data_IF_494460192501
#
_entry.id   IF_494460192501
#
_cell.length_a   1.000
_cell.length_b   1.000
_cell.length_c   1.000
_cell.angle_alpha   90.00
_cell.angle_beta   90.00
_cell.angle_gamma   90.00
#
_symmetry.space_group_name_H-M   'P 1'
#
loop_
_entity.id
_entity.type
_entity.pdbx_description
1 polymer ?
#
# COMPACT_ATOMS: atom_id res chain seq x y z
N UNK A 1 -7.72 -18.75 12.56
CA UNK A 1 -6.63 -18.72 11.57
C UNK A 1 -6.72 -18.96 9.71
N UNK A 2 -6.53 -18.29 8.84
CA UNK A 2 -6.00 -18.36 7.56
C UNK A 2 -5.95 -19.52 7.17
N UNK A 3 -6.94 -20.17 6.20
CA UNK A 3 -6.40 -22.01 5.90
C UNK A 3 -6.37 -21.60 4.68
N UNK A 4 -5.60 -22.99 3.50
CA UNK A 4 -5.26 -22.88 1.79
C UNK A 4 -6.77 -22.44 1.53
N UNK A 5 -7.92 -23.20 2.15
CA UNK A 5 -9.31 -23.40 1.52
C UNK A 5 -9.91 -22.20 1.19
N UNK A 6 -9.86 -21.32 2.66
CA UNK A 6 -10.22 -19.79 2.00
C UNK A 6 -9.18 -19.28 1.27
N UNK A 7 -7.76 -19.50 0.92
CA UNK A 7 -6.90 -18.65 -0.33
C UNK A 7 -7.48 -19.31 -1.19
N UNK A 8 -7.93 -20.21 -1.55
CA UNK A 8 -8.56 -21.13 -2.67
C UNK A 8 -10.07 -20.50 -3.08
N UNK A 9 -11.03 -20.17 -2.25
CA UNK A 9 -12.16 -19.62 -2.10
C UNK A 9 -11.68 -18.48 -2.58
N UNK A 10 -11.44 -17.60 -2.04
CA UNK A 10 -10.92 -15.90 -2.78
C UNK A 10 -10.27 -16.14 -3.84
N UNK A 11 -9.61 -17.10 -4.51
CA UNK A 11 -9.02 -16.63 -5.90
C UNK A 11 -7.81 -16.20 -5.78
N UNK A 12 -7.13 -16.17 -4.68
CA UNK A 12 -5.87 -15.93 -4.17
C UNK A 12 -4.10 -17.02 -5.36
N UNK A 13 -4.94 -17.80 -5.65
CA UNK A 13 -4.31 -18.46 -6.36
C UNK A 13 -4.39 -18.58 -8.23
N UNK A 14 -5.11 -17.38 -8.31
CA UNK A 14 -5.21 -17.52 -9.80
C UNK A 14 -4.26 -16.22 -10.22
N UNK A 15 -3.47 -16.35 -11.10
CA UNK A 15 -2.67 -15.70 -11.86
C UNK A 15 -2.73 -15.07 -13.24
N UNK A 16 -1.31 -14.23 -13.55
CA UNK A 16 -1.65 -14.01 -15.13
C UNK A 16 -1.73 -15.45 -16.31
N UNK A 17 -2.12 -14.89 -17.64
CA UNK A 17 -1.42 -15.69 -18.79
C UNK A 17 -0.38 -15.71 -19.16
N UNK A 18 0.09 -17.02 -19.72
CA UNK A 18 1.11 -17.57 -19.74
C UNK A 18 2.40 -16.58 -20.46
N UNK A 19 1.54 -15.89 -21.44
CA UNK A 19 2.73 -14.45 -22.49
C UNK A 19 3.09 -13.50 -21.32
N UNK A 20 2.43 -12.97 -20.17
CA UNK A 20 2.76 -12.00 -19.15
C UNK A 20 3.39 -12.69 -18.14
N UNK A 21 4.10 -13.99 -17.95
CA UNK A 21 4.28 -14.73 -17.01
C UNK A 21 5.95 -13.68 -17.12
N UNK A 22 6.44 -13.15 -15.59
CA UNK A 22 8.14 -13.35 -15.17
C UNK A 22 8.56 -14.74 -14.40
N UNK A 23 9.54 -15.19 -15.54
CA UNK A 23 10.68 -16.07 -15.00
C UNK A 23 10.61 -15.99 -13.36
N UNK A 24 10.83 -15.17 -12.90
CA UNK A 24 11.18 -15.35 -11.35
C UNK A 24 10.11 -15.82 -10.46
N UNK A 25 9.10 -15.50 -10.98
CA UNK A 25 7.80 -16.71 -10.33
C UNK A 25 7.90 -18.03 -10.54
N UNK A 26 9.14 -18.47 -10.96
CA UNK A 26 8.87 -20.03 -10.82
C UNK A 26 8.65 -20.52 -9.60
N UNK A 27 9.72 -20.28 -8.50
CA UNK A 27 9.17 -21.37 -7.74
C UNK A 27 8.48 -20.76 -6.32
N UNK A 28 7.45 -20.22 -7.24
CA UNK A 28 5.59 -19.63 -6.07
C UNK A 28 4.65 -19.76 -7.45
N UNK A 29 5.09 -20.54 -8.66
CA UNK A 29 4.09 -21.10 -9.33
C UNK A 29 3.59 -22.76 -9.33
N UNK A 30 2.41 -23.14 -9.14
CA UNK A 30 2.15 -24.88 -9.04
C UNK A 30 1.97 -24.88 -10.37
N UNK A 31 1.57 -24.37 -11.34
CA UNK A 31 1.83 -24.80 -12.61
C UNK A 31 0.79 -24.17 -13.62
N UNK A 32 0.32 -24.62 -14.98
CA UNK A 32 -0.45 -23.65 -15.71
C UNK A 32 -2.12 -24.56 -15.75
N UNK A 33 -3.03 -23.56 -15.80
CA UNK A 33 -4.78 -24.50 -15.92
C UNK A 33 -5.04 -23.43 -17.03
N UNK A 34 -5.94 -23.55 -18.33
CA UNK A 34 -6.30 -22.85 -18.88
C UNK A 34 -5.93 -21.57 -19.65
N UNK A 35 -4.48 -21.45 -19.70
CA UNK A 35 -3.51 -20.57 -20.26
C UNK A 35 -3.30 -19.71 -19.18
N UNK A 36 -3.81 -19.89 -17.84
CA UNK A 36 -3.24 -19.04 -16.36
C UNK A 36 -2.36 -19.71 -15.62
N UNK A 37 -1.41 -18.98 -15.45
CA UNK A 37 -0.75 -19.79 -14.33
C UNK A 37 -1.76 -19.69 -13.09
N UNK A 38 -1.26 -20.13 -12.62
CA UNK A 38 -1.57 -20.76 -10.86
C UNK A 38 -0.69 -20.74 -9.72
N UNK A 39 -1.03 -19.82 -8.68
CA UNK A 39 0.08 -19.92 -7.76
C UNK A 39 0.21 -20.79 -6.71
N UNK A 40 0.99 -21.21 -6.15
CA UNK A 40 1.09 -22.00 -5.05
C UNK A 40 0.35 -21.14 -3.37
N UNK A 41 -0.66 -21.87 -3.22
CA UNK A 41 -1.02 -21.01 -2.38
C UNK A 41 -0.66 -21.27 -1.22
N UNK A 42 -0.28 -22.52 -0.92
CA UNK A 42 1.25 -22.96 0.45
C UNK A 42 2.40 -22.27 0.69
N UNK A 43 3.60 -21.81 -0.84
CA UNK A 43 3.75 -21.19 -0.65
C UNK A 43 3.59 -19.15 0.16
N UNK A 44 2.39 -19.16 -1.10
CA UNK A 44 1.76 -17.65 -0.52
C UNK A 44 1.31 -17.92 1.42
N UNK A 45 0.73 -18.95 2.14
CA UNK A 45 0.61 -18.84 3.22
C UNK A 45 2.02 -19.08 4.06
N UNK A 46 2.89 -19.17 3.92
CA UNK A 46 4.04 -19.50 4.22
C UNK A 46 4.59 -17.65 4.27
N UNK A 47 4.76 -17.37 3.22
CA UNK A 47 5.31 -16.08 2.83
C UNK A 47 4.38 -14.67 3.24
N UNK A 48 3.34 -15.25 3.26
CA UNK A 48 2.31 -14.16 4.59
C UNK A 48 2.68 -13.91 5.76
N UNK A 49 2.77 -15.73 6.08
CA UNK A 49 2.95 -15.31 7.70
C UNK A 49 4.56 -14.94 7.87
N UNK A 50 5.43 -15.12 6.86
CA UNK A 50 6.73 -14.35 7.46
C UNK A 50 6.57 -12.75 7.19
N UNK A 51 5.62 -11.98 6.52
CA UNK A 51 5.74 -10.98 6.20
C UNK A 51 4.33 -10.11 7.59
N UNK A 52 3.12 -10.84 8.20
CA UNK A 52 2.57 -10.58 9.10
C UNK A 52 4.33 -10.51 10.59
N UNK A 53 4.88 -11.76 11.07
CA UNK A 53 5.70 -11.19 12.08
C UNK A 53 6.77 -10.37 11.95
N UNK A 54 7.46 -10.20 10.50
CA UNK A 54 8.15 -8.75 10.27
C UNK A 54 7.49 -7.89 10.12
N UNK A 55 5.94 -7.19 9.78
CA UNK A 55 5.19 -6.38 10.16
C UNK A 55 4.93 -6.11 11.61
N UNK A 56 4.65 -7.23 12.31
CA UNK A 56 4.19 -7.27 13.89
C UNK A 56 5.33 -6.32 14.80
N UNK A 57 6.49 -7.16 14.67
CA UNK A 57 7.79 -6.80 15.13
C UNK A 57 8.37 -4.95 14.65
N UNK A 58 8.04 -4.59 13.31
CA UNK A 58 7.74 -3.11 13.42
C UNK A 58 6.85 -2.38 13.99
N UNK A 59 5.62 -2.69 14.20
CA UNK A 59 4.45 -2.16 14.95
C UNK A 59 5.39 -2.16 16.25
N UNK A 60 5.22 -3.14 17.01
CA UNK A 60 5.74 -3.52 18.38
C UNK A 60 6.93 -2.45 18.50
N UNK A 61 8.19 -2.02 17.70
CA UNK A 61 8.97 -1.09 17.78
C UNK A 61 8.73 0.14 17.37
N UNK A 62 7.56 0.56 17.73
CA UNK A 62 6.85 2.10 17.25
C UNK A 62 7.00 2.51 15.65
N UNK A 63 7.53 1.40 14.78
CA UNK A 63 7.44 1.23 13.75
C UNK A 63 6.71 1.79 12.57
N UNK A 64 6.94 2.93 11.72
CA UNK A 64 5.47 3.35 10.59
C UNK A 64 5.57 2.47 9.59
N UNK A 65 4.52 1.56 9.06
CA UNK A 65 4.10 1.21 7.96
C UNK A 65 3.54 2.16 7.20
N UNK A 66 4.07 2.36 5.72
CA UNK A 66 3.14 3.09 4.53
C UNK A 66 2.55 2.44 3.81
N UNK A 67 1.51 2.16 3.78
CA UNK A 67 0.51 1.76 3.06
C UNK A 67 0.36 1.93 1.68
N UNK A 68 0.12 1.60 0.42
CA UNK A 68 0.50 2.07 -0.70
C UNK A 68 -0.25 1.05 -1.75
N UNK A 69 -1.55 1.73 -2.23
CA UNK A 69 -2.32 1.48 -3.29
C UNK A 69 -2.93 1.84 -4.15
N UNK A 70 -2.49 1.97 -5.68
CA UNK A 70 -2.75 2.95 -7.04
C UNK A 70 -3.99 2.30 -7.61
N UNK A 71 -4.05 1.18 -7.98
CA UNK A 71 -5.06 0.58 -8.54
C UNK A 71 -6.44 0.53 -7.41
N UNK A 72 -7.58 0.81 -9.01
CA UNK A 72 -8.82 0.92 -7.73
C UNK A 72 -9.56 -0.01 -6.98
N UNK A 73 -9.24 -1.46 -7.44
CA UNK A 73 -9.76 -2.47 -6.58
C UNK A 73 -8.56 -2.51 -4.90
N UNK A 74 -7.77 -1.81 -5.06
CA UNK A 74 -7.21 -1.89 -3.61
C UNK A 74 -7.50 -0.58 -2.92
N UNK A 75 -7.45 0.55 -3.20
CA UNK A 75 -7.74 1.50 -2.43
C UNK A 75 -8.68 2.19 -1.63
N UNK A 76 -10.01 1.48 -1.74
CA UNK A 76 -11.03 1.19 -0.59
C UNK A 76 -10.41 0.67 0.52
N UNK A 77 -9.93 -0.67 0.08
CA UNK A 77 -9.55 -1.49 1.08
C UNK A 77 -8.10 -0.96 2.25
N UNK A 78 -6.85 -0.67 1.28
CA UNK A 78 -6.13 0.44 1.73
C UNK A 78 -6.10 1.40 2.80
N UNK A 79 -6.92 2.10 2.17
CA UNK A 79 -7.63 3.45 2.75
C UNK A 79 -7.99 3.09 4.42
N UNK A 80 -9.48 1.92 3.96
CA UNK A 80 -9.98 0.90 4.79
C UNK A 80 -8.68 0.61 6.04
N UNK A 81 -7.94 -0.18 6.02
CA UNK A 81 -7.11 -0.90 6.84
C UNK A 81 -6.05 0.15 7.40
N UNK A 82 -5.68 1.14 6.85
CA UNK A 82 -4.59 1.88 7.40
C UNK A 82 -5.50 2.85 8.48
N UNK A 83 -6.45 3.47 8.18
CA UNK A 83 -7.52 4.48 9.45
C UNK A 83 -7.90 3.23 10.04
N UNK A 84 -8.14 1.79 10.10
CA UNK A 84 -8.00 0.76 11.16
C UNK A 84 -6.93 0.66 12.27
N UNK A 85 -5.71 0.95 11.44
CA UNK A 85 -4.43 0.49 12.13
C UNK A 85 -3.76 1.53 12.34
N UNK A 86 -4.76 2.95 12.45
CA UNK A 86 -3.53 4.39 12.44
C UNK A 86 -2.58 4.80 11.36
N UNK A 87 -2.19 4.44 10.85
CA UNK A 87 -0.93 3.88 9.81
C UNK A 87 -1.13 5.19 8.51
N UNK A 88 -0.40 5.66 8.29
CA UNK A 88 -0.19 6.61 7.14
C UNK A 88 -0.49 5.57 5.86
N UNK A 89 -0.93 6.18 4.81
CA UNK A 89 -1.46 5.28 3.26
C UNK A 89 -1.48 6.32 2.32
N UNK A 90 -1.02 5.84 1.53
CA UNK A 90 -1.19 6.71 -0.06
C UNK A 90 -2.01 5.88 -1.02
N UNK A 91 -2.97 6.38 -1.65
CA UNK A 91 -4.10 5.84 -2.44
C UNK A 91 -4.28 6.87 -3.72
N UNK A 92 -3.92 5.76 -4.84
CA UNK A 92 -3.62 6.67 -6.01
C UNK A 92 -2.47 6.83 -6.57
N UNK A 93 -2.29 7.90 -7.16
CA UNK A 93 -0.95 8.37 -8.17
C UNK A 93 0.52 8.19 -6.69
N UNK A 94 1.10 7.38 -6.59
CA UNK A 94 2.55 7.92 -5.84
C UNK A 94 3.27 9.20 -5.83
N UNK A 95 3.29 10.22 -4.94
CA UNK A 95 3.98 11.29 -5.04
C UNK A 95 5.63 11.22 -5.15
N UNK A 96 6.34 11.82 -6.16
CA UNK A 96 7.57 11.32 -6.63
C UNK A 96 8.17 12.30 -5.66
N UNK A 97 9.45 11.79 -4.95
CA UNK A 97 10.11 12.60 -4.05
C UNK A 97 9.41 11.97 -2.60
N UNK A 98 8.49 11.37 -2.53
CA UNK A 98 8.18 11.44 -1.03
C UNK A 98 9.10 10.98 0.26
N UNK A 99 10.31 10.05 -0.23
CA UNK A 99 11.04 9.30 0.65
C UNK A 99 12.16 10.03 0.04
N UNK A 100 12.92 10.11 -0.95
CA UNK A 100 13.73 10.71 -1.37
C UNK A 100 14.03 12.01 -1.56
N UNK A 101 12.53 12.99 -1.27
CA UNK A 101 12.94 14.53 -0.69
C UNK A 101 11.72 15.04 0.24
N UNK A 102 11.96 13.78 0.90
CA UNK A 102 11.03 14.00 2.27
C UNK A 102 10.96 15.17 3.29
N UNK A 103 12.20 16.50 3.50
CA UNK A 103 11.90 17.63 3.90
C UNK A 103 11.24 18.54 3.21
N UNK A 104 11.27 18.32 1.86
CA UNK A 104 10.01 19.52 0.78
C UNK A 104 9.11 18.95 0.95
N UNK A 105 8.99 17.61 0.73
CA UNK A 105 7.47 16.83 1.08
C UNK A 105 6.84 17.13 2.55
N UNK A 106 7.64 16.77 4.00
CA UNK A 106 7.43 17.62 4.97
C UNK A 106 6.65 19.21 4.96
N UNK A 107 7.56 20.05 4.21
CA UNK A 107 6.27 21.35 4.37
C UNK A 107 5.47 21.47 3.40
N UNK A 108 5.26 20.76 2.49
CA UNK A 108 4.22 20.48 1.56
C UNK A 108 3.31 20.13 2.42
N UNK A 109 3.14 18.63 3.40
CA UNK A 109 2.33 18.61 4.59
C UNK A 109 1.89 19.74 5.63
N UNK A 110 2.91 20.36 6.15
CA UNK A 110 2.83 21.45 6.67
C UNK A 110 1.50 22.20 5.92
N UNK A 111 2.43 23.12 5.24
CA UNK A 111 1.48 23.80 4.41
C UNK A 111 -0.03 23.32 4.01
N UNK A 112 0.12 22.11 3.25
CA UNK A 112 -1.75 21.60 3.82
C UNK A 112 -2.32 21.58 5.27
N UNK A 113 -2.04 21.07 6.22
CA UNK A 113 -2.60 21.03 7.27
C UNK A 113 -3.21 22.72 7.29
N UNK A 114 -1.65 23.62 7.31
CA UNK A 114 -2.09 24.97 7.97
C UNK A 114 -3.49 25.72 7.13
N UNK A 115 -3.57 25.45 5.65
CA UNK A 115 -4.35 25.48 4.70
C UNK A 115 -6.07 24.86 5.17
N UNK A 116 -5.88 23.44 5.61
CA UNK A 116 -6.90 22.69 5.93
C UNK A 116 -7.43 23.61 7.22
N UNK A 117 -6.88 23.62 8.61
CA UNK A 117 -7.15 24.60 9.76
C UNK A 117 -7.79 25.59 9.22
N UNK A 118 -6.95 26.75 8.22
CA UNK A 118 -7.28 27.94 8.20
C UNK A 118 -8.81 27.75 7.44
N UNK A 119 -8.92 26.78 6.63
CA UNK A 119 -10.51 27.12 6.06
C UNK A 119 -11.84 26.27 6.81
N UNK A 120 -11.28 24.89 7.74
CA UNK A 120 -11.99 24.88 8.79
C UNK A 120 -12.51 25.75 10.06
N UNK A 121 -11.57 26.58 10.31
CA UNK A 121 -11.84 28.18 10.98
C UNK A 121 -12.71 28.96 10.44
N UNK A 122 -12.74 29.28 9.01
CA UNK A 122 -13.03 30.03 8.15
C UNK A 122 -12.53 31.41 8.10
N UNK A 123 -11.46 31.16 8.26
CA UNK A 123 -10.05 32.12 8.39
C UNK A 123 -10.35 32.69 6.77
N UNK A 124 -10.64 32.00 5.76
CA UNK A 124 -10.87 32.25 4.74
C UNK A 124 -11.68 33.09 4.09
N UNK A 125 -12.50 33.63 4.34
CA UNK A 125 -13.86 34.39 4.25
C UNK A 125 -13.40 35.80 4.17
N UNK A 126 -12.12 36.44 4.56
CA UNK A 126 -11.75 37.81 4.25
C UNK A 126 -11.09 37.85 3.02
N UNK A 127 -11.41 36.58 2.12
CA UNK A 127 -10.76 36.65 0.31
C UNK A 127 -11.69 37.15 -0.17
N UNK A 128 -11.46 37.32 -1.46
CA UNK A 128 -12.09 37.08 -2.61
C UNK A 128 -12.72 35.78 -2.80
N UNK A 129 -14.22 36.02 -3.37
CA UNK A 129 -14.92 34.67 -3.91
C UNK A 129 -14.05 34.04 -5.01
N UNK A 130 -13.30 34.55 -5.76
CA UNK A 130 -12.51 33.80 -6.58
C UNK A 130 -11.32 33.15 -5.76
N UNK A 131 -10.32 33.82 -5.00
CA UNK A 131 -9.33 33.19 -4.00
C UNK A 131 -10.17 32.24 -3.55
N UNK A 132 -11.07 32.10 -2.87
CA UNK A 132 -11.75 30.84 -1.95
C UNK A 132 -11.99 30.06 -2.78
N UNK A 133 -12.68 30.41 -3.90
CA UNK A 133 -12.52 29.23 -4.85
C UNK A 133 -11.39 28.34 -5.34
N UNK A 134 -10.21 28.86 -5.55
CA UNK A 134 -9.16 28.58 -5.56
C UNK A 134 -8.41 28.04 -4.48
N UNK A 135 -8.26 28.51 -3.41
CA UNK A 135 -7.90 27.64 -2.40
C UNK A 135 -8.99 26.54 -1.82
N UNK A 136 -10.25 26.20 -2.26
CA UNK A 136 -11.20 25.12 -2.43
C UNK A 136 -10.65 23.96 -3.43
N UNK A 137 -10.23 24.32 -4.27
CA UNK A 137 -10.07 23.41 -5.39
C UNK A 137 -8.46 23.06 -5.44
N UNK A 138 -7.62 23.60 -4.63
CA UNK A 138 -6.26 23.71 -4.08
C UNK A 138 -6.20 23.00 -2.63
N UNK A 139 -7.28 23.01 -2.13
CA UNK A 139 -7.35 22.12 -0.47
C UNK A 139 -8.10 20.62 -0.87
N UNK A 140 -9.26 20.54 -2.10
CA UNK A 140 -9.61 19.58 -2.22
C UNK A 140 -8.65 18.59 -3.60
N UNK A 141 -7.48 19.03 -3.93
CA UNK A 141 -6.76 18.54 -4.54
C UNK A 141 -5.60 17.65 -3.09
N UNK A 142 -5.36 18.75 -2.65
CA UNK A 142 -4.30 18.25 -1.72
C UNK A 142 -4.33 16.96 -0.71
N UNK A 143 -5.71 17.20 -0.10
CA UNK A 143 -7.05 16.15 0.72
C UNK A 143 -6.61 14.97 -0.36
N UNK A 144 -6.84 14.67 -1.54
CA UNK A 144 -6.88 13.46 -2.83
C UNK A 144 -5.44 13.02 -2.52
N UNK A 145 -4.37 13.87 -2.65
CA UNK A 145 -2.91 13.53 -2.98
C UNK A 145 -2.02 13.43 -1.42
N UNK A 146 -2.63 13.91 -0.09
CA UNK A 146 -1.54 13.87 0.95
C UNK A 146 -2.55 13.58 2.27
N UNK A 147 -3.67 13.47 1.78
CA UNK A 147 -4.96 13.22 3.18
C UNK A 147 -4.17 12.36 3.83
N UNK A 148 -4.02 11.20 2.88
CA UNK A 148 -3.39 9.62 4.38
C UNK A 148 -1.90 10.11 4.81
N UNK A 149 -1.44 10.95 4.49
CA UNK A 149 -0.08 11.48 5.24
C UNK A 149 -0.23 12.65 5.76
N UNK A 150 -0.88 13.26 6.05
CA UNK A 150 -1.22 14.10 6.82
C UNK A 150 -0.03 14.43 8.16
N UNK A 151 -0.19 13.25 8.47
CA UNK A 151 0.27 13.08 10.49
C UNK A 151 1.64 12.31 10.00
N UNK A 152 2.01 12.34 9.01
CA UNK A 152 3.72 11.22 8.87
C UNK A 152 4.88 12.50 9.19
N UNK A 153 4.98 12.31 10.04
CA UNK A 153 5.95 12.89 11.17
C UNK A 153 7.45 12.78 10.40
N UNK A 154 7.63 11.29 10.70
CA UNK A 154 8.64 10.67 10.25
C UNK A 154 9.07 9.69 9.15
N UNK A 155 9.96 9.87 8.09
CA UNK A 155 10.12 8.50 7.12
C UNK A 155 9.45 7.19 7.58
N UNK A 156 8.35 6.51 7.21
CA UNK A 156 8.19 5.15 7.25
C UNK A 156 9.65 4.12 7.68
N UNK A 157 9.04 3.03 8.28
CA UNK A 157 10.30 1.79 8.32
C UNK A 157 10.01 0.80 7.01
N UNK A 158 8.60 0.48 6.95
CA UNK A 158 8.47 -0.22 5.67
C UNK A 158 7.59 0.66 4.89
N UNK A 159 7.21 0.07 3.84
CA UNK A 159 6.58 0.23 2.51
C UNK A 159 5.62 -0.95 2.58
N UNK A 160 4.45 -0.92 2.25
CA UNK A 160 3.50 -2.22 1.95
C UNK A 160 2.98 -1.59 0.77
N UNK A 161 3.16 -2.36 -0.19
CA UNK A 161 2.69 -2.01 -1.66
C UNK A 161 1.33 -3.49 -2.60
N UNK A 162 0.73 -2.89 -3.12
CA UNK A 162 -0.22 -4.02 -4.04
C UNK A 162 0.25 -3.93 -5.07
N UNK A 163 1.35 -3.84 -5.99
CA UNK A 163 1.11 -4.04 -7.28
C UNK A 163 2.88 -3.46 -7.19
N UNK A 164 3.74 -4.40 -7.95
CA UNK A 164 5.21 -4.02 -8.13
C UNK A 164 5.21 -3.10 -9.17
N UNK A 165 4.00 -3.50 -10.09
CA UNK A 165 4.09 -2.64 -11.65
C UNK A 165 3.45 -1.01 -11.70
N UNK A 166 2.78 -1.16 -11.44
CA UNK A 166 1.77 0.09 -11.03
C UNK A 166 2.72 0.77 -9.99
N UNK A 167 3.13 0.46 -8.62
CA UNK A 167 3.58 1.17 -7.71
C UNK A 167 5.33 1.17 -7.85
N UNK A 168 6.17 1.09 -9.01
CA UNK A 168 7.50 0.65 -8.99
C UNK A 168 8.24 1.95 -8.67
N UNK A 169 7.56 3.38 -8.72
CA UNK A 169 8.05 4.42 -8.46
C UNK A 169 8.34 4.68 -7.00
N UNK A 170 7.26 3.97 -6.19
CA UNK A 170 6.93 3.96 -4.68
C UNK A 170 8.43 3.06 -3.86
N UNK A 171 8.53 2.00 -4.73
CA UNK A 171 9.29 1.08 -4.47
C UNK A 171 10.85 0.74 -4.86
N UNK A 172 10.87 1.88 -5.95
CA UNK A 172 12.31 1.97 -6.07
C UNK A 172 12.99 3.06 -5.47
N UNK A 173 11.81 4.25 -4.79
CA UNK A 173 12.22 5.43 -3.95
C UNK A 173 12.79 4.56 -2.05
N UNK A 174 11.88 3.72 -1.97
CA UNK A 174 12.03 2.88 -0.96
C UNK A 174 13.24 1.98 -0.63
N UNK A 175 13.98 1.41 -1.82
CA UNK A 175 15.17 0.71 -1.79
C UNK A 175 16.07 1.81 -1.99
N UNK A 176 16.19 3.44 -2.72
CA UNK A 176 17.49 4.23 -2.30
C UNK A 176 17.45 4.76 -0.58
N UNK A 177 15.86 4.71 -0.26
CA UNK A 177 16.39 5.06 1.29
C UNK A 177 16.53 4.16 2.42
N UNK A 178 16.73 2.71 2.12
CA UNK A 178 17.20 1.77 2.77
C UNK A 178 15.66 1.05 3.59
N UNK A 179 14.36 1.61 2.98
CA UNK A 179 13.18 1.17 3.82
C UNK A 179 12.80 -0.21 3.17
N UNK A 180 12.34 -0.51 4.08
CA UNK A 180 12.28 -2.11 3.34
C UNK A 180 10.62 -2.21 3.18
N UNK A 181 9.97 -3.20 2.15
CA UNK A 181 9.44 -3.58 1.04
C UNK A 181 9.06 -4.95 0.70
N UNK A 182 7.61 -4.61 1.39
CA UNK A 182 6.84 -5.83 1.86
C UNK A 182 5.48 -5.62 0.41
N UNK A 183 5.58 -6.40 -0.55
CA UNK A 183 4.26 -6.37 -1.38
C UNK A 183 3.68 -7.89 -1.92
N UNK A 184 2.54 -7.38 -2.48
CA UNK A 184 1.73 -9.05 -3.00
C UNK A 184 2.40 -8.65 -4.52
N UNK A 185 2.46 -9.81 -5.22
CA UNK A 185 3.40 -10.25 -6.21
C UNK A 185 2.91 -10.90 -6.69
N UNK A 186 2.02 -10.42 -7.92
CA UNK A 186 1.29 -11.52 -8.88
C UNK A 186 2.49 -12.46 -9.83
N UNK A 187 1.90 -13.35 -10.86
CA UNK A 187 2.94 -14.03 -11.61
C UNK A 187 3.61 -13.33 -12.85
N UNK A 188 3.04 -12.11 -13.01
CA UNK A 188 4.01 -11.11 -13.69
C UNK A 188 4.60 -10.12 -13.44
N UNK A 189 5.25 -10.31 -11.96
CA UNK A 189 6.33 -9.35 -11.33
C UNK A 189 7.10 -10.19 -11.17
N UNK A 190 8.30 -9.21 -10.35
CA UNK A 190 9.71 -9.89 -10.49
C UNK A 190 9.78 -9.98 -8.56
N UNK A 191 9.94 -11.12 -8.26
CA UNK A 191 9.66 -11.03 -6.68
C UNK A 191 10.88 -10.85 -5.86
N UNK A 192 11.81 -10.84 -6.76
CA UNK A 192 13.24 -10.61 -6.07
C UNK A 192 13.42 -9.17 -5.60
N UNK A 193 13.10 -8.25 -6.46
CA UNK A 193 12.70 -6.46 -6.01
C UNK A 193 12.52 -6.25 -4.84
N UNK A 194 11.63 -7.18 -3.71
CA UNK A 194 11.42 -6.54 -2.71
C UNK A 194 11.70 -7.31 -1.33
N UNK A 195 11.89 -7.40 -0.23
CA UNK A 195 12.17 -7.81 0.76
C UNK A 195 11.63 -8.86 1.64
N UNK A 196 10.15 -8.65 1.05
CA UNK A 196 9.21 -9.53 2.19
C UNK A 196 8.16 -9.68 0.40
N UNK A 197 7.84 -10.85 -0.34
CA UNK A 197 7.25 -11.02 -1.40
C UNK A 197 5.89 -12.07 -1.14
N UNK A 198 4.71 -11.57 -0.92
CA UNK A 198 3.86 -12.61 -0.74
C UNK A 198 2.92 -13.08 -2.05
N UNK A 199 2.91 -14.04 -2.76
CA UNK A 199 2.57 -14.31 -3.91
C UNK A 199 1.37 -14.61 -3.79
N UNK A 200 0.88 -14.02 -4.78
CA UNK A 200 -0.79 -13.31 -4.71
C UNK A 200 -1.42 -13.29 -5.94
N UNK A 201 -2.55 -12.97 -6.12
CA UNK A 201 -3.79 -12.42 -7.18
C UNK A 201 -3.98 -10.81 -6.69
N UNK A 202 -3.42 -9.91 -7.28
CA UNK A 202 -3.50 -8.61 -7.06
C UNK A 202 -4.68 -7.76 -7.68
N UNK A 203 -5.45 -8.88 -8.53
CA UNK A 203 -6.42 -8.45 -9.06
C UNK A 203 -7.91 -8.15 -8.66
N UNK A 204 -8.21 -9.56 -8.42
CA UNK A 204 -9.41 -10.28 -7.46
C UNK A 204 -9.27 -9.61 -5.84
N UNK A 205 -10.84 -8.70 -6.42
CA UNK A 205 -10.92 -7.71 -4.56
C UNK A 205 -11.17 -8.60 -3.51
N UNK A 206 -11.65 -9.80 -3.69
CA UNK A 206 -12.03 -11.17 -2.53
C UNK A 206 -10.43 -11.58 -2.17
N UNK A 207 -9.42 -11.54 -3.41
CA UNK A 207 -7.58 -11.88 -2.82
C UNK A 207 -7.23 -10.78 -2.43
N UNK A 208 -7.57 -9.88 -2.44
CA UNK A 208 -6.86 -8.88 -1.63
C UNK A 208 -7.77 -8.29 -0.06
N UNK A 209 -8.89 -8.57 0.29
CA UNK A 209 -9.54 -8.80 1.31
C UNK A 209 -9.21 -9.86 2.08
N UNK A 210 -9.15 -11.15 1.79
CA UNK A 210 -8.66 -11.75 3.01
C UNK A 210 -7.21 -11.78 3.29
N UNK A 211 -6.47 -11.39 2.33
CA UNK A 211 -5.14 -11.27 2.68
C UNK A 211 -5.07 -10.08 3.69
N UNK A 212 -5.36 -8.53 3.54
CA UNK A 212 -6.01 -7.17 4.43
C UNK A 212 -6.30 -8.28 5.38
N UNK A 213 -7.16 -8.30 5.63
CA UNK A 213 -7.78 -8.87 6.85
C UNK A 213 -7.28 -9.91 7.31
N UNK A 214 -6.56 -10.76 7.00
CA UNK A 214 -5.49 -11.35 7.85
C UNK A 214 -3.92 -10.64 8.25
N UNK A 215 -3.97 -10.05 7.58
CA UNK A 215 -2.98 -9.12 8.46
C UNK A 215 -3.51 -7.93 9.19
N UNK A 216 -4.35 -7.06 9.02
CA UNK A 216 -5.12 -6.50 9.88
C UNK A 216 -5.15 -6.99 11.33
N UNK A 217 -6.15 -8.36 11.07
CA UNK A 217 -5.91 -9.32 12.87
C UNK A 217 -5.00 -9.24 13.70
N UNK A 218 -3.85 -9.79 12.54
CA UNK A 218 -2.73 -9.89 13.71
C UNK A 218 -2.09 -8.51 13.86
N UNK A 219 -2.27 -7.31 13.50
CA UNK A 219 -1.55 -5.83 13.73
C UNK A 219 -2.54 -5.20 14.64
N UNK A 220 -3.58 -5.36 14.59
CA UNK A 220 -4.77 -4.42 16.06
C UNK A 220 -4.47 -4.47 17.26
N UNK A 221 -4.17 -5.98 17.73
CA UNK A 221 -3.75 -5.98 18.76
C UNK A 221 -2.40 -4.91 19.18
N UNK A 222 -1.47 -4.60 17.87
CA UNK A 222 -0.78 -3.53 18.50
C UNK A 222 -0.42 -2.33 17.56
N UNK A 223 -1.48 -2.09 17.84
CA UNK A 223 -2.08 -0.39 17.69
C UNK A 223 -2.05 0.31 18.45
N UNK A 224 -1.14 1.20 18.48
CA UNK A 224 -1.11 2.41 19.04
C UNK A 224 -2.03 3.74 19.12
#
# INVERSE_FOLDING_TARGET
MLTLEDLLQAGVHVGHKKSKWNPKMAPFVFGVRNGLHIIDVTKTLEKLNQAIEFLKETVKNDGVILWVGARVQSRQLIEATAQELNMPFVVGRWIGGLFTNYKIIKERIKYFNDLDHKFAAGELSQYTKKEQLNFERKLKKMRKEMGGIKDLQKLPQVLFITDLGVEKDAMLEAKKCGIKVVALVDTSSNPELVDYAIPANNDAAASLEIIFDSIKKELLPFKK
#
